data_IF_771298618879
#
_entry.id   IF_771298618879
#
_cell.length_a   1.000
_cell.length_b   1.000
_cell.length_c   1.000
_cell.angle_alpha   90.00
_cell.angle_beta   90.00
_cell.angle_gamma   90.00
#
_symmetry.space_group_name_H-M   'P 1'
#
loop_
_entity.id
_entity.type
_entity.pdbx_description
1 polymer ?
#
# COMPACT_ATOMS: atom_id res chain seq x y z
N UNK A 1 -11.02 -13.99 10.58
CA UNK A 1 -11.05 -12.21 10.64
C UNK A 1 -10.28 -12.47 9.33
N UNK A 2 -10.48 -11.82 8.10
CA UNK A 2 -8.80 -11.42 6.94
C UNK A 2 -7.72 -10.47 7.44
N UNK A 3 -6.41 -10.80 7.51
CA UNK A 3 -5.90 -9.84 7.83
C UNK A 3 -5.60 -8.63 7.50
N UNK A 4 -5.31 -7.83 7.58
CA UNK A 4 -5.72 -6.55 6.55
C UNK A 4 -4.20 -6.34 5.82
N UNK A 5 -2.46 -7.59 6.12
CA UNK A 5 -2.10 -7.48 5.43
C UNK A 5 -2.55 -8.49 4.15
N UNK A 6 -3.18 -9.60 4.08
CA UNK A 6 -3.96 -10.33 2.68
C UNK A 6 -4.67 -9.55 2.02
N UNK A 7 -4.93 -8.32 2.52
CA UNK A 7 -5.93 -7.67 1.63
C UNK A 7 -5.39 -6.99 1.01
N UNK A 8 -5.36 -6.56 -1.12
CA UNK A 8 -4.32 -5.75 -1.77
C UNK A 8 -4.36 -4.46 -1.32
N UNK A 9 -3.29 -3.84 -1.08
CA UNK A 9 -3.27 -2.68 -0.79
C UNK A 9 -3.63 -1.81 -1.85
N UNK A 10 -4.42 -0.76 -1.92
CA UNK A 10 -5.06 0.01 -2.64
C UNK A 10 -4.02 1.38 -3.02
N UNK A 11 -3.53 1.93 -4.31
CA UNK A 11 -2.62 2.82 -4.76
C UNK A 11 -2.85 3.95 -4.37
N UNK A 12 -2.13 4.78 -3.53
CA UNK A 12 -2.27 6.20 -3.31
C UNK A 12 -2.89 6.82 -4.29
N UNK A 13 -3.99 7.95 -4.23
CA UNK A 13 -4.86 9.46 -5.26
C UNK A 13 -3.41 9.66 -5.72
N UNK A 14 -3.89 10.12 -7.26
CA UNK A 14 -3.09 10.16 -7.70
C UNK A 14 -2.94 11.91 -7.89
N UNK A 15 -1.53 11.97 -7.95
CA UNK A 15 -1.37 13.59 -7.19
C UNK A 15 -0.86 14.33 -8.72
N UNK A 16 -1.43 14.97 -9.66
CA UNK A 16 -0.99 15.95 -10.52
C UNK A 16 -0.38 17.13 -10.25
N UNK A 17 0.96 17.77 -11.05
CA UNK A 17 1.98 19.14 -10.83
C UNK A 17 0.75 20.03 -10.44
N UNK A 18 -0.38 20.35 -10.80
CA UNK A 18 -1.26 21.31 -10.20
C UNK A 18 -1.67 21.26 -8.83
N UNK A 19 -1.43 20.29 -8.38
CA UNK A 19 -1.37 20.21 -6.77
C UNK A 19 -0.26 20.99 -6.27
N UNK A 20 0.60 21.13 -6.82
CA UNK A 20 1.86 21.40 -6.17
C UNK A 20 2.35 22.89 -6.36
N UNK A 21 2.03 23.42 -4.71
CA UNK A 21 1.98 25.12 -4.65
C UNK A 21 3.41 25.51 -5.36
N UNK A 22 4.30 25.39 -6.20
CA UNK A 22 4.87 25.62 -6.97
C UNK A 22 6.42 26.24 -6.46
N UNK A 23 5.94 26.86 -5.52
CA UNK A 23 6.78 27.74 -4.65
C UNK A 23 7.43 27.64 -3.01
N UNK A 24 7.86 26.29 -3.08
CA UNK A 24 8.54 25.55 -1.59
C UNK A 24 7.55 25.50 -0.39
N UNK A 25 6.39 25.33 -1.00
CA UNK A 25 5.27 24.66 0.32
C UNK A 25 5.78 23.74 1.24
N UNK A 26 5.93 23.36 2.65
CA UNK A 26 6.40 22.65 3.46
C UNK A 26 5.20 21.43 3.84
N UNK A 27 5.04 20.35 4.48
CA UNK A 27 5.32 19.22 3.29
C UNK A 27 4.88 19.58 1.81
N UNK A 28 5.59 19.63 0.52
CA UNK A 28 5.42 19.28 -0.81
C UNK A 28 4.24 18.21 -1.14
N UNK A 29 3.41 18.35 -1.51
CA UNK A 29 2.50 17.23 -1.73
C UNK A 29 2.86 16.49 -2.80
N UNK A 30 3.56 16.74 -3.60
CA UNK A 30 4.86 15.65 -4.73
C UNK A 30 5.29 14.49 -3.90
N UNK A 31 6.11 15.18 -2.85
CA UNK A 31 7.15 14.42 -1.67
C UNK A 31 6.25 13.65 -0.62
N UNK A 32 5.06 13.89 -0.42
CA UNK A 32 4.03 13.01 0.25
C UNK A 32 3.77 11.81 -0.29
N UNK A 33 3.11 11.93 -1.16
CA UNK A 33 2.80 11.39 -2.53
C UNK A 33 4.03 10.01 -3.10
N UNK A 34 4.99 10.59 -3.04
CA UNK A 34 5.93 9.82 -3.19
C UNK A 34 6.57 8.41 -2.22
N UNK A 35 6.33 9.10 -1.13
CA UNK A 35 6.37 9.02 0.57
C UNK A 35 5.37 7.35 0.65
N UNK A 36 3.95 7.80 0.00
CA UNK A 36 3.18 6.81 0.41
C UNK A 36 3.19 5.78 -0.75
N UNK A 37 3.47 6.38 -1.94
CA UNK A 37 4.16 5.30 -3.14
C UNK A 37 4.84 4.16 -2.55
N UNK A 38 5.66 4.76 -2.09
CA UNK A 38 7.22 3.72 -1.89
C UNK A 38 6.53 2.62 -0.69
N UNK A 39 5.76 3.09 0.62
CA UNK A 39 5.19 2.52 1.12
C UNK A 39 4.17 1.13 0.56
N UNK A 40 3.02 1.68 -0.21
CA UNK A 40 2.44 1.35 -1.25
C UNK A 40 3.16 0.07 -2.02
N UNK A 41 4.51 0.09 -3.04
CA UNK A 41 5.31 -0.68 -3.48
C UNK A 41 5.95 -1.23 -2.55
N UNK A 42 5.93 -1.51 -1.21
CA UNK A 42 6.79 -2.76 -0.43
C UNK A 42 5.70 -2.98 0.22
N UNK A 43 4.24 -2.91 0.58
CA UNK A 43 2.80 -3.67 0.90
C UNK A 43 2.64 -4.53 -0.24
N UNK A 44 2.30 -3.96 -1.32
CA UNK A 44 2.23 -4.81 -2.76
C UNK A 44 2.62 -5.62 -2.74
N UNK A 45 4.72 -5.74 -2.88
CA UNK A 45 5.17 -6.83 -3.10
C UNK A 45 5.21 -7.84 -2.36
N UNK A 46 4.77 -7.40 -0.74
CA UNK A 46 5.05 -8.26 0.43
C UNK A 46 3.32 -8.87 0.29
N UNK A 47 2.56 -8.25 -0.48
CA UNK A 47 1.02 -9.19 -0.63
C UNK A 47 1.51 -10.22 -1.86
N UNK A 48 2.25 -9.95 -2.78
CA UNK A 48 2.22 -10.73 -4.38
C UNK A 48 2.76 -11.61 -4.05
N UNK A 49 4.07 -11.43 -2.97
CA UNK A 49 5.23 -12.91 -2.51
C UNK A 49 3.79 -14.04 -1.61
N UNK A 50 2.61 -13.43 -1.13
CA UNK A 50 1.83 -14.37 0.00
C UNK A 50 0.90 -14.88 -1.43
N UNK A 51 0.34 -14.18 -2.33
CA UNK A 51 0.06 -14.81 -3.36
C UNK A 51 0.43 -15.80 -4.05
N UNK A 52 2.11 -15.65 -4.61
CA UNK A 52 2.35 -16.18 -5.37
C UNK A 52 2.86 -17.29 -4.48
N UNK A 53 3.59 -17.55 -3.34
CA UNK A 53 3.56 -19.22 -2.49
C UNK A 53 2.08 -19.26 -2.44
N UNK A 54 2.00 -21.06 -2.72
CA UNK A 54 0.62 -21.58 -2.90
C UNK A 54 -0.22 -21.29 -1.61
N UNK A 55 -1.12 -20.73 -1.22
CA UNK A 55 -1.75 -20.40 0.18
C UNK A 55 -2.52 -21.84 0.24
N UNK A 56 -1.72 -23.10 0.59
CA UNK A 56 -2.30 -23.99 1.67
C UNK A 56 -2.18 -23.43 2.77
N UNK A 57 -2.93 -21.90 3.24
CA UNK A 57 -2.87 -21.97 4.67
C UNK A 57 -4.31 -21.35 4.79
N UNK A 58 -5.23 -21.84 4.59
CA UNK A 58 -6.91 -21.65 5.22
C UNK A 58 -6.29 -22.24 6.78
N UNK A 59 -5.70 -21.32 7.82
CA UNK A 59 -5.22 -21.46 9.22
C UNK A 59 -5.79 -20.59 9.78
N UNK A 60 -7.05 -20.60 9.82
CA UNK A 60 -8.11 -19.77 11.00
C UNK A 60 -8.74 -21.39 11.70
N UNK A 61 -7.44 -22.01 12.42
CA UNK A 61 -7.79 -22.15 13.81
C UNK A 61 -8.29 -21.88 14.25
N UNK A 62 -9.50 -22.14 14.45
CA UNK A 62 -10.67 -21.21 15.80
C UNK A 62 -11.96 -22.17 15.86
N UNK A 63 -11.44 -23.24 16.46
CA UNK A 63 -12.32 -24.03 17.21
C UNK A 63 -13.86 -23.39 18.09
N UNK A 64 -14.81 -23.60 17.95
CA UNK A 64 -15.73 -23.54 19.13
C UNK A 64 -16.80 -24.59 18.63
#
# INVERSE_FOLDING_TARGET
>A
MIDPADIRPEPPFEVSDDMCCGSGCEPCILDLHQQALREYRVRLAAWERRQAAPQGEGEYDGRH
#
